data_IF_925862282767
#
_entry.id   IF_925862282767
#
_cell.length_a   1.000
_cell.length_b   1.000
_cell.length_c   1.000
_cell.angle_alpha   90.00
_cell.angle_beta   90.00
_cell.angle_gamma   90.00
#
_symmetry.space_group_name_H-M   'P 1'
#
loop_
_entity.id
_entity.type
_entity.pdbx_description
1 polymer ?
#
# COMPACT_ATOMS: atom_id res chain seq x y z
N UNK A 1 13.95 6.45 -56.46
CA UNK A 1 12.79 5.95 -55.32
C UNK A 1 12.95 4.55 -54.52
N UNK A 2 13.15 5.14 -52.68
CA UNK A 2 13.37 4.23 -52.19
C UNK A 2 12.23 4.55 -51.20
N UNK A 3 11.61 3.83 -51.00
CA UNK A 3 10.14 3.72 -50.07
C UNK A 3 10.72 3.59 -48.81
N UNK A 4 10.71 4.04 -47.43
CA UNK A 4 10.76 4.08 -45.57
C UNK A 4 9.50 3.09 -45.51
N UNK A 5 9.64 2.19 -44.97
CA UNK A 5 8.43 1.66 -44.11
C UNK A 5 9.14 1.95 -42.75
N UNK A 6 8.46 2.96 -42.00
CA UNK A 6 8.97 2.79 -40.87
C UNK A 6 7.98 1.75 -40.12
N UNK A 7 9.07 0.81 -39.44
CA UNK A 7 7.74 -0.02 -38.53
C UNK A 7 7.59 0.40 -36.97
N UNK A 8 6.14 0.48 -37.06
CA UNK A 8 5.92 1.29 -36.08
C UNK A 8 5.59 0.32 -34.77
N UNK A 9 6.33 0.10 -34.03
CA UNK A 9 6.58 -0.42 -32.47
C UNK A 9 5.07 0.07 -31.60
N UNK A 10 4.47 -0.99 -31.49
CA UNK A 10 3.36 -1.19 -30.73
C UNK A 10 4.10 -1.20 -28.94
N UNK A 11 3.75 -0.46 -28.23
CA UNK A 11 3.92 -0.22 -26.69
C UNK A 11 2.73 -1.15 -26.53
N UNK A 12 2.77 -2.29 -25.99
CA UNK A 12 1.45 -2.62 -25.94
C UNK A 12 1.89 -2.24 -23.73
N UNK A 13 1.51 -1.07 -23.91
CA UNK A 13 1.00 -1.13 -21.98
C UNK A 13 -0.15 -2.13 -21.70
N UNK A 14 0.18 -3.26 -20.87
CA UNK A 14 -0.46 -3.95 -20.13
C UNK A 14 -0.71 -3.38 -18.79
N UNK A 15 -1.67 -2.53 -19.18
CA UNK A 15 -3.12 -2.05 -17.83
C UNK A 15 -3.16 -3.28 -16.98
N UNK A 16 -2.19 -2.89 -16.20
CA UNK A 16 -2.52 -3.97 -14.71
C UNK A 16 -3.92 -3.89 -14.34
N UNK A 17 -5.19 -4.51 -14.23
CA UNK A 17 -6.57 -4.90 -13.75
C UNK A 17 -5.51 -4.73 -12.11
N UNK A 18 -6.51 -3.53 -11.26
CA UNK A 18 -6.90 -3.29 -9.99
C UNK A 18 -5.66 -3.39 -8.88
N UNK A 19 -5.07 -2.79 -9.34
CA UNK A 19 -4.09 -2.11 -7.82
C UNK A 19 -4.22 -0.55 -7.84
N UNK A 20 -5.01 -0.17 -6.72
CA UNK A 20 -5.60 1.51 -6.41
C UNK A 20 -4.33 1.67 -5.52
N UNK A 21 -3.82 2.57 -5.56
CA UNK A 21 -2.94 2.99 -4.57
C UNK A 21 -0.98 3.24 -5.71
N UNK A 22 -0.62 4.31 -5.07
CA UNK A 22 1.04 4.45 -5.70
C UNK A 22 2.08 3.40 -5.10
N UNK A 23 2.76 2.95 -5.83
CA UNK A 23 4.18 2.28 -5.65
C UNK A 23 5.65 3.02 -4.85
N UNK A 24 5.49 2.70 -3.61
CA UNK A 24 5.85 3.44 -2.73
C UNK A 24 7.08 2.68 -2.40
N UNK A 25 7.11 1.14 -2.69
CA UNK A 25 7.90 0.47 -2.29
C UNK A 25 7.66 -0.45 -0.66
N UNK A 26 6.81 -0.18 -0.55
CA UNK A 26 6.55 -0.37 0.87
C UNK A 26 6.06 -1.69 1.15
N UNK A 27 5.31 -2.51 -0.05
CA UNK A 27 5.40 -3.85 -0.01
C UNK A 27 6.62 -4.41 0.00
N UNK A 28 7.09 -4.13 -1.02
CA UNK A 28 8.73 -4.54 -1.28
C UNK A 28 9.22 -4.89 -0.36
N UNK A 29 9.62 -3.78 0.78
CA UNK A 29 10.52 -3.19 2.00
C UNK A 29 9.77 -4.31 2.83
N UNK A 30 8.59 -4.62 3.35
CA UNK A 30 7.88 -5.38 4.18
C UNK A 30 8.28 -6.75 3.42
N UNK A 31 8.14 -7.15 2.35
CA UNK A 31 8.61 -8.36 1.84
C UNK A 31 10.09 -9.27 2.13
N UNK A 32 10.73 -7.74 1.90
CA UNK A 32 12.43 -7.98 2.04
C UNK A 32 12.96 -8.31 3.92
N UNK A 33 12.04 -8.05 4.50
CA UNK A 33 11.77 -8.04 6.09
C UNK A 33 11.63 -6.56 6.83
N UNK A 34 12.25 -6.09 7.63
CA UNK A 34 12.27 -5.54 9.00
C UNK A 34 12.78 -4.15 7.92
N UNK A 35 11.92 -2.79 8.39
CA UNK A 35 12.55 -1.62 7.51
C UNK A 35 12.28 -0.43 8.34
N UNK A 36 12.41 0.85 7.79
CA UNK A 36 11.83 2.05 8.12
C UNK A 36 11.38 2.42 6.78
N UNK A 37 9.92 3.00 7.22
CA UNK A 37 9.14 4.01 5.98
C UNK A 37 10.00 4.84 5.40
N UNK A 38 11.07 5.65 5.83
CA UNK A 38 12.02 6.81 5.25
C UNK A 38 12.97 5.64 3.95
N UNK A 39 13.39 4.91 4.45
CA UNK A 39 14.34 3.83 3.83
C UNK A 39 13.69 3.61 2.43
N UNK A 40 12.17 3.08 2.72
CA UNK A 40 11.69 2.49 1.88
C UNK A 40 10.87 3.87 0.89
N UNK A 41 10.04 4.70 1.11
CA UNK A 41 9.64 5.52 0.61
C UNK A 41 10.05 6.77 0.16
N UNK A 42 11.23 7.53 0.70
CA UNK A 42 12.25 8.02 0.80
C UNK A 42 12.60 8.94 2.41
N UNK A 43 13.66 9.64 2.07
CA UNK A 43 13.94 9.96 3.44
C UNK A 43 13.38 11.49 3.78
N UNK A 44 12.49 12.06 2.75
CA UNK A 44 12.01 13.48 3.11
C UNK A 44 10.47 13.32 3.41
N UNK A 45 10.26 11.72 3.86
CA UNK A 45 9.05 11.72 4.65
C UNK A 45 9.02 12.41 6.10
N UNK A 46 7.75 12.95 6.53
CA UNK A 46 7.83 14.06 7.44
C UNK A 46 6.75 13.23 8.01
N UNK A 47 5.52 12.37 7.75
CA UNK A 47 4.57 11.69 8.57
C UNK A 47 4.10 10.26 7.73
N UNK A 48 3.62 9.50 8.29
CA UNK A 48 3.14 8.00 8.43
C UNK A 48 1.92 8.06 8.54
N UNK A 49 0.84 7.20 8.44
CA UNK A 49 0.22 6.66 8.81
C UNK A 49 -0.24 5.10 8.39
N UNK A 50 -1.10 4.66 9.24
CA UNK A 50 -1.78 3.08 8.74
C UNK A 50 -2.98 3.43 8.14
N UNK A 51 -2.98 2.69 7.53
CA UNK A 51 -4.52 2.33 6.76
C UNK A 51 -4.91 0.79 7.00
N UNK A 52 -6.18 0.93 7.70
CA UNK A 52 -6.90 -0.50 7.96
C UNK A 52 -8.00 -0.44 7.11
N UNK A 53 -8.32 -2.24 7.05
CA UNK A 53 -10.41 -2.64 6.33
C UNK A 53 -10.87 -1.72 7.30
N UNK A 54 -11.68 -1.34 6.78
CA UNK A 54 -13.04 -0.35 6.24
C UNK A 54 -12.77 0.93 7.18
N UNK A 55 -11.85 1.30 6.42
CA UNK A 55 -10.66 2.87 6.38
C UNK A 55 -12.10 3.97 6.10
N UNK A 56 -12.45 5.52 6.38
CA UNK A 56 -13.01 6.42 6.36
C UNK A 56 -12.18 7.20 5.33
N UNK A 57 -12.76 7.89 4.13
CA UNK A 57 -12.11 8.80 3.30
C UNK A 57 -12.52 9.79 4.01
N UNK A 58 -13.08 10.25 5.08
CA UNK A 58 -13.05 11.51 5.24
C UNK A 58 -11.58 11.96 6.45
N UNK A 59 -11.58 10.73 7.36
CA UNK A 59 -10.68 10.95 8.37
C UNK A 59 -9.19 10.54 7.23
N UNK A 60 -8.92 10.43 5.98
CA UNK A 60 -7.91 10.03 5.25
C UNK A 60 -7.69 11.32 4.83
N UNK A 61 -8.66 12.35 4.10
CA UNK A 61 -8.77 13.56 3.90
C UNK A 61 -8.26 14.76 4.89
N UNK A 62 -8.56 14.75 6.23
CA UNK A 62 -8.35 15.28 7.55
C UNK A 62 -6.82 15.37 7.52
N UNK A 63 -6.27 13.93 7.49
CA UNK A 63 -5.00 13.69 7.45
C UNK A 63 -3.82 14.36 6.64
N UNK A 64 -4.83 14.88 5.05
CA UNK A 64 -4.28 15.35 4.60
C UNK A 64 -3.92 14.68 2.87
N UNK A 65 -4.48 13.25 3.04
CA UNK A 65 -4.70 12.18 1.46
C UNK A 65 -5.75 12.68 0.56
N UNK A 66 -5.71 12.49 0.05
CA UNK A 66 -6.98 12.66 -1.38
C UNK A 66 -7.77 11.12 -0.84
N UNK A 67 -9.34 11.37 -0.68
CA UNK A 67 -10.10 10.83 -0.45
C UNK A 67 -10.45 9.33 -1.75
N UNK A 68 -9.90 10.41 -3.06
CA UNK A 68 -10.16 9.04 -4.29
C UNK A 68 -9.50 8.23 -3.88
N UNK A 69 -8.15 8.03 -3.40
CA UNK A 69 -6.83 7.31 -3.15
C UNK A 69 -7.30 6.13 -2.19
N UNK A 70 -8.26 6.73 -1.69
CA UNK A 70 -9.04 5.36 -0.81
C UNK A 70 -10.06 4.87 -0.98
N UNK A 71 -10.31 3.32 -1.09
CA UNK A 71 -11.06 2.47 -1.20
C UNK A 71 -12.31 2.60 -0.23
N UNK A 72 -13.61 2.20 -0.60
CA UNK A 72 -15.12 2.44 -0.13
C UNK A 72 -15.80 1.32 -0.62
N UNK A 73 -16.92 1.44 0.08
CA UNK A 73 -18.12 0.54 0.21
C UNK A 73 -18.53 1.07 -1.86
N UNK A 74 -18.93 1.76 -1.78
CA UNK A 74 -19.71 1.90 -3.34
C UNK A 74 -18.75 1.72 -4.80
N UNK A 75 -16.80 2.50 -4.07
CA UNK A 75 -16.47 2.11 -5.33
C UNK A 75 -15.31 1.11 -5.40
N UNK A 76 -15.05 0.36 -4.25
CA UNK A 76 -13.88 -0.50 -3.94
C UNK A 76 -14.06 -1.62 -2.79
N UNK A 77 -15.62 -1.91 -2.51
CA UNK A 77 -15.97 -2.31 -1.24
C UNK A 77 -14.52 -3.97 -1.07
N UNK A 78 -14.32 -4.62 -2.07
CA UNK A 78 -13.55 -5.43 -1.77
C UNK A 78 -12.25 -5.15 -0.97
N UNK A 79 -11.70 -4.32 -1.71
CA UNK A 79 -9.99 -3.66 -0.93
C UNK A 79 -10.65 -2.99 0.48
N UNK A 80 -11.83 -1.89 0.20
CA UNK A 80 -12.49 -1.49 1.79
C UNK A 80 -12.05 -2.70 2.67
N UNK A 81 -12.68 -3.81 1.94
CA UNK A 81 -12.97 -4.58 3.65
C UNK A 81 -11.84 -5.50 3.90
N UNK A 82 -11.11 -5.46 3.13
CA UNK A 82 -9.82 -5.99 3.16
C UNK A 82 -8.14 -6.25 3.02
N UNK A 83 -7.91 -4.78 2.24
CA UNK A 83 -6.71 -3.94 2.28
C UNK A 83 -6.39 -3.45 3.13
N UNK A 84 -4.94 -3.36 3.44
CA UNK A 84 -4.36 -2.33 4.93
C UNK A 84 -3.35 -2.03 4.12
N UNK A 85 -2.61 -0.59 4.04
CA UNK A 85 -1.76 0.28 4.07
C UNK A 85 -1.12 1.16 4.52
N UNK A 86 0.01 1.89 4.13
CA UNK A 86 0.37 2.98 4.84
C UNK A 86 0.68 4.16 3.27
N UNK A 87 0.00 4.89 4.45
CA UNK A 87 0.05 6.81 3.90
C UNK A 87 1.27 7.10 4.21
N UNK A 88 1.67 8.12 3.40
CA UNK A 88 2.93 9.03 3.38
C UNK A 88 2.69 10.19 3.28
N UNK A 89 3.23 11.02 3.66
CA UNK A 89 3.34 12.80 3.42
C UNK A 89 4.62 12.86 3.14
N UNK A 90 5.17 13.79 2.35
CA UNK A 90 6.71 13.98 1.94
C UNK A 90 6.50 15.16 1.40
N UNK A 91 6.81 16.40 1.50
CA UNK A 91 7.15 17.81 0.82
C UNK A 91 5.40 18.12 0.41
N UNK A 92 4.88 17.66 -0.59
CA UNK A 92 4.01 17.79 -1.80
C UNK A 92 3.47 16.77 -1.96
N UNK A 93 3.80 15.37 -1.50
CA UNK A 93 3.35 14.80 -1.94
C UNK A 93 2.48 14.08 -0.91
N UNK A 94 0.90 13.75 -0.80
CA UNK A 94 0.44 12.53 0.11
C UNK A 94 -0.01 11.10 -0.79
N UNK A 95 0.38 10.34 -0.31
CA UNK A 95 0.10 8.98 -1.42
C UNK A 95 0.12 7.81 -0.34
N UNK A 96 -0.90 6.94 -0.64
CA UNK A 96 -1.04 6.10 -0.18
C UNK A 96 -0.61 4.71 -0.59
N UNK A 97 0.37 3.61 -0.46
CA UNK A 97 0.46 2.10 -0.83
C UNK A 97 -0.66 1.39 -0.17
N UNK A 98 -1.24 0.83 -1.06
CA UNK A 98 -2.18 -0.20 -0.07
C UNK A 98 -1.69 -1.20 -0.88
N UNK A 99 -1.79 -2.38 0.02
CA UNK A 99 -1.33 -3.59 0.16
C UNK A 99 -2.04 -4.77 -0.60
N UNK A 100 -1.47 -6.29 -1.10
CA UNK A 100 -1.83 -7.09 -1.58
C UNK A 100 -2.56 -8.38 0.09
N UNK A 101 -3.70 -7.86 0.47
CA UNK A 101 -3.50 -8.78 1.65
C UNK A 101 -3.84 -10.33 1.74
N UNK A 102 -2.77 -10.86 0.65
CA UNK A 102 -2.59 -12.30 0.91
C UNK A 102 -1.16 -12.04 0.73
N UNK A 103 -0.34 -10.34 0.71
CA UNK A 103 1.11 -11.15 0.98
C UNK A 103 1.57 -10.13 2.43
N UNK A 104 0.75 -8.98 2.56
CA UNK A 104 1.05 -8.06 3.58
C UNK A 104 -0.27 -7.93 4.35
N UNK A 105 -0.40 -7.58 6.00
CA UNK A 105 -1.37 -7.22 6.34
C UNK A 105 -0.55 -6.08 7.23
N UNK A 106 -0.43 -4.65 7.60
CA UNK A 106 -0.21 -3.65 7.65
C UNK A 106 -1.10 -3.75 9.42
N UNK A 107 -2.42 -4.36 9.56
CA UNK A 107 -3.15 -4.17 10.49
C UNK A 107 -3.04 -4.97 11.63
N UNK A 108 -1.93 -6.08 11.88
CA UNK A 108 -1.68 -7.02 12.41
C UNK A 108 -2.50 -6.35 14.35
N UNK A 109 -2.90 -7.55 15.24
CA UNK A 109 -3.06 -7.03 16.41
C UNK A 109 -2.37 -6.05 17.16
N UNK A 110 -3.35 -5.18 17.67
CA UNK A 110 -2.77 -4.03 18.06
C UNK A 110 -2.68 -2.91 17.60
N UNK A 111 -2.69 -2.68 16.64
CA UNK A 111 -2.22 -2.10 15.26
C UNK A 111 -4.07 -1.08 15.18
N UNK A 112 -4.29 0.15 15.25
CA UNK A 112 -5.29 1.13 15.42
C UNK A 112 -5.31 1.84 13.81
N UNK A 113 -6.13 1.97 13.37
CA UNK A 113 -6.22 2.46 12.41
C UNK A 113 -5.96 4.39 12.17
N UNK A 114 -5.31 4.52 11.36
CA UNK A 114 -4.80 5.57 11.12
C UNK A 114 -3.97 6.35 12.18
N UNK A 115 -3.19 5.47 12.81
CA UNK A 115 -2.34 5.09 13.89
C UNK A 115 -0.89 5.99 13.18
N UNK A 116 -0.56 7.18 13.44
CA UNK A 116 1.08 7.77 12.93
C UNK A 116 2.16 6.78 13.79
N UNK A 117 3.07 6.86 11.93
CA UNK A 117 4.26 5.54 12.72
C UNK A 117 5.24 6.85 12.22
N UNK A 118 6.47 6.78 13.48
CA UNK A 118 7.62 7.85 13.18
C UNK A 118 8.56 6.82 12.33
N UNK A 119 8.11 7.76 11.09
CA UNK A 119 9.28 7.11 9.49
C UNK A 119 10.48 6.50 9.77
N UNK A 120 11.25 6.65 10.78
CA UNK A 120 12.64 6.18 11.36
C UNK A 120 12.81 5.50 12.53
N UNK A 121 11.46 5.19 12.23
CA UNK A 121 11.37 3.65 13.54
C UNK A 121 11.58 2.60 12.75
N UNK A 122 11.89 1.54 13.08
CA UNK A 122 11.94 0.34 12.28
C UNK A 122 10.79 -0.50 12.93
N UNK A 123 10.07 -0.46 11.46
CA UNK A 123 8.68 -1.38 11.35
C UNK A 123 9.16 -2.65 11.10
N UNK A 124 8.92 -3.80 12.81
CA UNK A 124 8.98 -5.26 12.22
C UNK A 124 8.08 -6.09 11.59
N UNK A 125 8.28 -6.90 10.64
CA UNK A 125 7.75 -8.03 10.19
C UNK A 125 7.83 -9.13 10.82
N UNK A 126 7.09 -10.20 10.32
CA UNK A 126 6.52 -10.97 10.76
C UNK A 126 5.26 -12.37 10.00
N UNK A 127 6.02 -13.10 9.76
CA UNK A 127 5.64 -13.88 8.66
C UNK A 127 4.40 -15.15 9.57
N UNK A 128 2.84 -15.22 9.29
CA UNK A 128 1.83 -15.45 9.85
C UNK A 128 1.18 -16.55 8.95
N UNK A 129 0.65 -17.33 9.12
CA UNK A 129 0.09 -18.45 8.36
C UNK A 129 -1.45 -18.44 8.24
N UNK A 130 -1.81 -17.57 7.47
CA UNK A 130 -3.37 -17.52 6.89
C UNK A 130 -4.41 -18.34 6.21
N UNK A 131 -5.81 -18.64 6.67
CA UNK A 131 -6.57 -19.40 5.58
C UNK A 131 -7.35 -18.33 5.44
N UNK A 132 -7.71 -18.26 3.99
CA UNK A 132 -8.91 -17.18 3.11
C UNK A 132 -9.69 -17.99 2.87
N UNK A 133 -11.01 -17.22 2.76
CA UNK A 133 -12.21 -17.81 2.42
C UNK A 133 -12.34 -18.86 1.08
N UNK A 134 -11.65 -18.79 0.43
CA UNK A 134 -11.06 -19.78 -0.72
C UNK A 134 -10.63 -21.38 -0.04
N UNK A 135 -10.22 -21.72 1.32
CA UNK A 135 -9.84 -22.59 1.58
C UNK A 135 -8.01 -22.63 1.51
N UNK A 136 -7.86 -21.77 0.36
CA UNK A 136 -6.10 -21.61 0.77
C UNK A 136 -5.38 -21.14 1.73
N UNK A 137 -4.33 -21.47 2.32
CA UNK A 137 -3.61 -21.20 2.95
C UNK A 137 -2.06 -20.28 2.71
N UNK A 138 -1.90 -19.36 2.74
CA UNK A 138 -0.77 -18.62 2.37
C UNK A 138 -0.10 -18.11 3.44
N UNK A 139 1.03 -17.82 3.42
CA UNK A 139 2.28 -17.28 4.39
C UNK A 139 2.11 -15.79 3.94
N UNK A 140 1.46 -14.98 5.68
CA UNK A 140 1.42 -13.28 5.49
C UNK A 140 2.16 -12.30 6.27
N UNK A 141 3.11 -11.96 5.30
CA UNK A 141 4.28 -10.65 6.57
C UNK A 141 3.29 -9.71 7.11
N UNK A 142 2.77 -9.90 8.44
CA UNK A 142 2.28 -8.85 9.31
C UNK A 142 3.49 -7.71 9.27
N UNK A 143 2.71 -6.07 9.74
CA UNK A 143 3.63 -5.38 9.64
C UNK A 143 3.13 -5.13 11.79
N UNK A 144 4.17 -4.64 12.43
CA UNK A 144 4.44 -4.25 13.69
C UNK A 144 5.19 -3.10 13.87
N UNK A 145 4.70 -2.14 14.46
CA UNK A 145 5.17 -1.24 14.73
C UNK A 145 5.27 -0.86 16.35
N UNK A 146 6.68 -0.24 16.67
CA UNK A 146 7.11 -0.11 18.40
C UNK A 146 6.90 1.83 18.64
#
# INVERSE_FOLDING_TARGET
>A
MFRKIIATASVVALAGCGAHGTELGLEDAALAGDFTVADAAGPDVERAYVFCPYTDKAEAQRLGFDPEDVPGIDDNSQAWETASGIGVIAGDRAEIEWFDPRKVDACGSGVEAYGEIDPAATVRTATESREFADGETAEVTVLRFE
#
